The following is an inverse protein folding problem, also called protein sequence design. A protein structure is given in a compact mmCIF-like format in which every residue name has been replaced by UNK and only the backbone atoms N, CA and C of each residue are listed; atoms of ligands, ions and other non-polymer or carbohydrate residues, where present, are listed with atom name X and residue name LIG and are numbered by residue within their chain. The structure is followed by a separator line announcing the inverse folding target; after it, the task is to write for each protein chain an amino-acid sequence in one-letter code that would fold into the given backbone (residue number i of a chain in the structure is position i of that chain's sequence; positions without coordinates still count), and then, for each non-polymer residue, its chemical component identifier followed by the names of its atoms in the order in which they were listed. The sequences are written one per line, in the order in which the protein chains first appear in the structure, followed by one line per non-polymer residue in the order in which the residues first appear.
data_IF_166087910589
#
_entry.id   IF_166087910589
#
_cell.length_a   1.000
_cell.length_b   1.000
_cell.length_c   1.000
_cell.angle_alpha   90.00
_cell.angle_beta   90.00
_cell.angle_gamma   90.00
#
_symmetry.space_group_name_H-M   'P 1'
#
loop_
_entity.id
_entity.type
_entity.pdbx_description
1 polymer ?
#
# COMPACT_ATOMS: atom_id res chain seq x y z
N UNK A 1 6.80 -34.95 -18.97
CA UNK A 1 6.89 -34.01 -17.58
C UNK A 1 8.04 -32.92 -17.46
N UNK A 2 9.34 -33.49 -17.45
CA UNK A 2 10.35 -32.86 -17.50
C UNK A 2 9.95 -31.53 -18.27
N UNK A 3 10.36 -31.42 -19.77
CA UNK A 3 10.07 -30.53 -20.87
C UNK A 3 8.97 -29.47 -20.79
N UNK A 4 8.17 -29.69 -19.76
CA UNK A 4 6.45 -28.94 -19.62
C UNK A 4 6.39 -28.24 -18.44
N UNK A 5 7.43 -28.95 -17.47
CA UNK A 5 8.24 -28.34 -15.89
C UNK A 5 8.81 -27.15 -16.71
N UNK A 6 10.02 -27.62 -17.17
CA UNK A 6 10.74 -26.14 -17.65
C UNK A 6 9.70 -24.85 -18.34
N UNK A 7 9.30 -25.15 -19.32
CA UNK A 7 8.20 -24.40 -20.03
C UNK A 7 7.32 -23.05 -18.69
N UNK A 8 6.91 -23.89 -18.12
CA UNK A 8 5.79 -23.52 -17.13
C UNK A 8 6.87 -22.92 -16.38
N UNK A 9 7.73 -22.73 -15.55
CA UNK A 9 8.61 -22.41 -14.51
C UNK A 9 9.16 -21.31 -15.28
N UNK A 10 9.74 -21.19 -16.99
CA UNK A 10 10.05 -20.46 -17.21
C UNK A 10 8.92 -19.26 -17.59
N UNK A 11 7.90 -19.48 -18.21
CA UNK A 11 6.82 -18.70 -18.31
C UNK A 11 6.01 -17.96 -16.53
N UNK A 12 5.84 -18.96 -15.83
CA UNK A 12 5.66 -17.95 -14.72
C UNK A 12 6.65 -16.91 -13.95
N UNK A 13 8.19 -17.21 -14.39
CA UNK A 13 9.21 -16.58 -13.95
C UNK A 13 8.96 -14.68 -14.30
N UNK A 14 8.65 -15.21 -16.12
CA UNK A 14 8.31 -13.73 -17.02
C UNK A 14 7.10 -13.04 -16.51
N UNK A 15 6.04 -13.78 -16.43
CA UNK A 15 5.08 -13.32 -16.11
C UNK A 15 4.70 -12.29 -14.58
N UNK A 16 5.57 -13.19 -13.61
CA UNK A 16 6.00 -12.66 -12.42
C UNK A 16 6.38 -11.06 -12.70
N UNK A 17 8.04 -11.26 -13.06
CA UNK A 17 8.71 -10.43 -13.55
C UNK A 17 7.68 -9.32 -14.36
N UNK A 18 6.92 -9.51 -14.96
CA UNK A 18 6.29 -8.22 -15.45
C UNK A 18 5.04 -8.09 -14.90
N UNK A 19 3.93 -8.58 -13.62
CA UNK A 19 3.52 -8.63 -12.75
C UNK A 19 3.95 -7.13 -12.32
N UNK A 20 5.89 -7.32 -11.73
CA UNK A 20 6.38 -6.71 -10.29
C UNK A 20 6.61 -5.23 -11.75
N UNK A 21 7.31 -5.44 -12.40
CA UNK A 21 7.02 -4.22 -13.47
C UNK A 21 6.13 -3.20 -14.14
N UNK A 22 5.11 -4.08 -14.03
CA UNK A 22 3.48 -3.29 -14.23
C UNK A 22 3.31 -2.19 -12.77
N UNK A 23 3.31 -3.25 -11.51
CA UNK A 23 2.92 -2.22 -10.20
C UNK A 23 4.27 -1.03 -10.13
N UNK A 24 5.41 -1.71 -10.81
CA UNK A 24 6.50 -0.40 -10.72
C UNK A 24 6.32 1.21 -11.53
N UNK A 25 5.75 0.68 -12.92
CA UNK A 25 5.84 1.36 -13.80
C UNK A 25 4.38 2.13 -13.30
N UNK A 26 3.07 1.43 -13.10
CA UNK A 26 2.23 2.11 -12.47
C UNK A 26 2.28 3.07 -11.55
N UNK A 27 3.53 3.13 -10.44
CA UNK A 27 3.80 3.67 -9.44
C UNK A 27 4.04 5.17 -9.60
N UNK A 28 5.09 4.96 -11.17
CA UNK A 28 6.25 6.04 -11.39
C UNK A 28 5.49 6.97 -12.26
N UNK A 29 4.68 6.57 -12.72
CA UNK A 29 3.83 6.72 -13.98
C UNK A 29 2.55 7.49 -14.12
N UNK A 30 2.35 7.63 -12.41
CA UNK A 30 1.25 8.89 -12.20
C UNK A 30 1.74 9.94 -11.11
N UNK A 31 1.59 10.82 -11.47
CA UNK A 31 1.75 11.96 -10.78
C UNK A 31 1.11 13.18 -10.44
N UNK A 32 1.46 14.11 -9.40
CA UNK A 32 -0.44 15.56 -8.89
C UNK A 32 1.08 16.59 -8.98
N UNK A 33 0.56 17.76 -9.90
CA UNK A 33 1.06 18.49 -9.79
C UNK A 33 0.23 19.48 -8.39
N UNK A 34 0.61 20.66 -7.78
CA UNK A 34 -0.46 21.19 -6.30
C UNK A 34 0.63 22.44 -6.78
N UNK A 35 -0.01 23.77 -6.80
CA UNK A 35 0.61 24.99 -7.39
C UNK A 35 0.21 25.86 -6.02
N UNK A 36 -0.96 25.95 -5.39
CA UNK A 36 -1.14 26.72 -4.35
C UNK A 36 -0.83 25.64 -2.89
N UNK A 37 -0.09 26.22 -2.52
CA UNK A 37 0.47 25.55 -0.99
C UNK A 37 -0.38 25.98 -0.12
N UNK A 38 -1.47 26.31 -0.42
CA UNK A 38 -2.53 26.61 0.70
C UNK A 38 -3.23 25.47 0.72
N UNK A 39 -3.51 24.39 -0.11
CA UNK A 39 -4.27 23.12 -0.62
C UNK A 39 -3.50 22.28 -0.07
N UNK A 40 -2.13 22.29 0.57
CA UNK A 40 -0.98 21.18 1.06
C UNK A 40 -0.90 21.58 2.77
N UNK A 41 -1.99 22.18 3.11
CA UNK A 41 -1.98 22.72 4.74
C UNK A 41 -1.88 21.27 5.10
N UNK A 42 -1.43 21.15 6.41
CA UNK A 42 -1.54 20.07 7.40
C UNK A 42 -0.22 19.39 7.52
N UNK A 43 0.96 19.42 5.82
CA UNK A 43 1.86 18.82 5.52
C UNK A 43 2.79 19.18 6.43
N UNK A 44 3.86 18.24 6.73
CA UNK A 44 4.81 18.69 7.43
C UNK A 44 6.12 19.16 6.32
N UNK A 45 7.10 20.32 7.35
CA UNK A 45 7.63 20.92 6.15
C UNK A 45 8.71 19.91 5.36
N UNK A 46 9.21 19.06 6.22
CA UNK A 46 9.81 17.93 5.66
C UNK A 46 9.73 17.76 3.89
N UNK A 47 7.67 17.33 3.99
CA UNK A 47 7.15 16.37 3.28
C UNK A 47 7.24 17.69 2.03
N UNK A 48 6.80 19.12 2.41
CA UNK A 48 7.09 19.71 1.43
C UNK A 48 8.11 20.55 0.63
N UNK A 49 9.06 20.33 1.29
CA UNK A 49 10.14 20.48 0.62
C UNK A 49 10.85 19.06 -0.10
N UNK A 50 10.74 17.89 -0.08
CA UNK A 50 10.95 16.96 -0.37
C UNK A 50 9.95 17.03 -1.60
N UNK A 51 8.51 17.44 -1.59
CA UNK A 51 7.73 17.51 -3.16
C UNK A 51 7.79 18.69 -3.83
N UNK A 52 8.29 19.89 -3.30
CA UNK A 52 9.22 20.90 -4.54
C UNK A 52 10.54 20.49 -4.60
N UNK A 53 11.49 19.76 -4.45
CA UNK A 53 12.74 19.12 -4.73
C UNK A 53 12.11 18.44 -6.16
N UNK A 54 11.49 17.40 -5.65
CA UNK A 54 10.50 16.61 -6.81
C UNK A 54 10.09 17.07 -8.06
N UNK A 55 9.23 18.65 -7.63
CA UNK A 55 8.39 19.26 -8.86
C UNK A 55 9.94 19.92 -9.80
N UNK A 56 11.06 20.48 -8.64
CA UNK A 56 12.15 21.06 -9.65
C UNK A 56 12.78 20.35 -10.14
N UNK A 57 13.40 19.02 -9.93
CA UNK A 57 13.94 18.52 -10.78
C UNK A 57 13.41 18.17 -11.65
N UNK A 58 12.12 18.32 -12.13
CA UNK A 58 10.91 17.85 -13.60
C UNK A 58 11.06 19.31 -14.47
N UNK A 59 11.88 19.93 -13.59
CA UNK A 59 11.58 21.74 -14.17
C UNK A 59 10.29 22.00 -14.58
N UNK A 60 9.43 21.37 -13.56
CA UNK A 60 7.97 22.09 -13.11
C UNK A 60 7.87 22.90 -11.89
N UNK A 61 6.94 23.84 -11.97
CA UNK A 61 6.77 25.03 -10.65
C UNK A 61 5.52 23.77 -9.45
N UNK A 62 6.08 24.42 -8.28
CA UNK A 62 5.11 24.30 -7.26
C UNK A 62 5.06 22.55 -6.85
N UNK A 63 4.47 21.65 -6.21
CA UNK A 63 4.77 20.35 -5.67
C UNK A 63 4.32 19.45 -6.09
N UNK A 64 5.52 18.78 -6.48
CA UNK A 64 4.98 17.48 -7.22
C UNK A 64 5.23 16.05 -6.36
N UNK A 65 3.66 15.39 -6.39
CA UNK A 65 3.55 14.27 -5.38
C UNK A 65 3.06 12.96 -6.23
N UNK A 66 3.48 11.73 -6.03
CA UNK A 66 3.83 10.53 -6.51
C UNK A 66 2.97 9.32 -5.74
N UNK A 67 2.90 8.23 -6.48
CA UNK A 67 2.22 6.92 -5.76
C UNK A 67 3.63 6.18 -5.04
N UNK A 68 5.22 6.90 -4.71
CA UNK A 68 5.85 5.88 -4.10
C UNK A 68 5.52 6.65 -2.42
N UNK A 69 6.13 5.38 -1.84
CA UNK A 69 5.92 5.81 -0.25
C UNK A 69 6.08 6.87 0.65
N UNK A 70 7.21 7.46 0.37
CA UNK A 70 7.63 8.46 0.91
C UNK A 70 6.90 10.07 0.63
N UNK A 71 6.09 10.21 -1.25
CA UNK A 71 5.43 11.24 -1.11
C UNK A 71 3.95 10.88 -0.32
N UNK A 72 3.30 9.71 -1.06
CA UNK A 72 2.29 9.15 -0.86
C UNK A 72 1.98 9.55 0.88
N UNK A 73 2.60 8.64 1.67
CA UNK A 73 2.02 8.41 3.24
C UNK A 73 1.51 9.74 3.76
N UNK A 74 3.11 11.23 3.58
CA UNK A 74 2.54 12.40 4.40
C UNK A 74 1.44 12.74 3.65
N UNK A 75 0.63 12.67 2.40
CA UNK A 75 -0.31 13.05 1.87
C UNK A 75 -1.51 12.76 3.02
N UNK A 76 -1.42 11.13 2.53
CA UNK A 76 -2.81 10.73 3.40
C UNK A 76 -2.63 10.82 4.67
N UNK A 77 -1.75 10.62 5.25
CA UNK A 77 -1.61 11.20 7.06
C UNK A 77 -1.55 12.57 7.70
N UNK A 78 -1.55 13.55 6.79
CA UNK A 78 -1.29 15.13 6.98
C UNK A 78 -1.67 16.02 6.54
N UNK A 79 -2.25 15.94 5.32
CA UNK A 79 -2.46 16.78 4.70
C UNK A 79 -4.89 17.03 4.75
N UNK A 80 -4.53 18.05 4.98
CA UNK A 80 -6.24 18.54 5.48
C UNK A 80 -6.99 18.34 4.22
N UNK A 81 -6.18 18.75 2.92
CA UNK A 81 -7.25 18.78 1.35
C UNK A 81 -7.37 16.87 1.22
N UNK A 82 -9.03 17.05 1.61
CA UNK A 82 -9.54 15.58 1.13
C UNK A 82 -9.65 15.26 -0.04
N UNK A 83 -9.88 16.33 -0.64
CA UNK A 83 -9.70 15.54 -2.21
C UNK A 83 -8.50 15.22 -2.92
N UNK A 84 -7.66 15.80 -2.50
CA UNK A 84 -6.36 15.28 -2.70
C UNK A 84 -5.46 13.43 -2.47
N UNK A 85 -6.52 13.72 -0.28
CA UNK A 85 -6.06 12.31 -0.43
C UNK A 85 -6.45 11.46 -1.36
N UNK A 86 -7.94 11.88 -1.55
CA UNK A 86 -9.02 10.58 -2.42
C UNK A 86 -8.52 10.27 -3.54
N UNK A 87 -7.70 11.61 -4.11
CA UNK A 87 -7.83 11.55 -5.43
C UNK A 87 -5.96 10.30 -5.50
N UNK A 88 -5.32 10.58 -4.63
CA UNK A 88 -4.31 9.96 -4.58
C UNK A 88 -4.03 8.79 -4.11
N UNK A 89 -5.48 8.09 -2.76
CA UNK A 89 -6.03 7.19 -2.60
C UNK A 89 -6.33 5.90 -3.97
N UNK A 90 -6.79 6.01 -4.42
CA UNK A 90 -8.02 6.19 -5.63
C UNK A 90 -6.51 5.52 -6.47
N UNK A 91 -5.60 6.26 -6.72
CA UNK A 91 -4.84 6.22 -7.86
C UNK A 91 -3.77 4.97 -7.11
N UNK A 92 -3.61 5.17 -6.00
CA UNK A 92 -2.57 3.61 -5.36
C UNK A 92 -3.07 2.74 -5.58
N UNK A 93 -4.46 2.77 -5.00
CA UNK A 93 -5.35 1.14 -4.91
C UNK A 93 -5.51 0.96 -6.35
N UNK A 94 -5.70 1.46 -7.21
CA UNK A 94 -6.07 0.80 -8.81
C UNK A 94 -4.65 0.81 -9.45
N UNK A 95 -3.44 0.67 -8.99
CA UNK A 95 -2.30 0.84 -10.05
C UNK A 95 -2.38 -0.53 -10.46
N UNK A 96 -1.93 -0.94 -11.70
CA UNK A 96 -1.80 -1.96 -12.52
C UNK A 96 -3.41 -2.94 -12.70
N UNK A 97 -4.10 -2.10 -12.67
CA UNK A 97 -5.24 -2.69 -12.47
C UNK A 97 -6.50 -2.44 -13.82
N UNK A 98 -7.57 -2.26 -14.57
CA UNK A 98 -8.03 -2.22 -15.33
C UNK A 98 -9.02 -0.45 -14.62
N UNK A 99 -8.47 -0.31 -13.18
CA UNK A 99 -9.53 0.97 -12.68
C UNK A 99 -8.35 1.74 -12.54
N UNK A 100 -9.40 2.90 -11.85
CA UNK A 100 -9.00 4.25 -11.74
C UNK A 100 -8.05 5.38 -13.14
N UNK A 101 -7.24 5.95 -12.83
CA UNK A 101 -6.67 7.15 -13.76
C UNK A 101 -5.42 6.67 -14.87
N UNK A 102 -5.35 5.27 -14.46
CA UNK A 102 -4.24 5.19 -15.68
C UNK A 102 -4.75 3.05 -15.98
N UNK A 103 -6.27 3.27 -16.08
CA UNK A 103 -7.00 1.94 -16.23
C UNK A 103 -6.44 1.38 -17.49
N UNK A 104 -6.14 0.16 -17.38
CA UNK A 104 -5.98 -0.67 -18.80
C UNK A 104 -4.28 -0.10 -19.21
N UNK A 105 -3.43 0.43 -18.51
CA UNK A 105 -2.53 1.04 -19.07
C UNK A 105 -1.26 -0.10 -18.70
N UNK A 106 -1.27 -0.60 -17.47
CA UNK A 106 -0.62 -1.88 -16.99
C UNK A 106 -1.13 -2.65 -15.92
N UNK A 107 -1.64 -3.24 -17.09
CA UNK A 107 -3.48 -4.21 -16.50
C UNK A 107 -2.80 -5.63 -16.21
N UNK A 108 -2.83 -5.96 -14.94
CA UNK A 108 -2.10 -7.40 -14.57
C UNK A 108 -3.17 -8.64 -14.47
N UNK A 109 -4.50 -7.84 -14.75
CA UNK A 109 -5.63 -8.48 -14.16
C UNK A 109 -5.68 -10.21 -15.72
N UNK A 110 -5.14 -10.14 -16.94
CA UNK A 110 -5.04 -10.96 -18.14
C UNK A 110 -3.64 -12.54 -17.03
N UNK A 111 -2.32 -11.54 -16.96
CA UNK A 111 -1.40 -12.05 -16.02
C UNK A 111 -1.83 -12.58 -14.81
N UNK A 112 -2.85 -12.57 -14.15
CA UNK A 112 -2.55 -12.56 -13.03
C UNK A 112 -3.80 -14.41 -13.16
N UNK A 113 -4.56 -14.19 -14.19
CA UNK A 113 -5.58 -15.40 -14.62
C UNK A 113 -4.56 -16.50 -15.32
N UNK A 114 -3.83 -16.12 -15.70
CA UNK A 114 -2.16 -16.79 -17.07
C UNK A 114 -1.56 -17.72 -15.42
N UNK A 115 -0.92 -16.70 -14.59
CA UNK A 115 -0.16 -17.37 -13.31
C UNK A 115 -1.13 -18.31 -12.84
N UNK A 116 -2.50 -18.16 -12.67
CA UNK A 116 -3.36 -19.01 -11.78
C UNK A 116 -3.49 -20.55 -12.55
N UNK A 117 -4.19 -20.10 -13.69
CA UNK A 117 -4.04 -21.32 -14.54
C UNK A 117 -2.68 -22.16 -14.47
N UNK A 118 -1.53 -21.83 -14.70
CA UNK A 118 -0.55 -22.34 -14.48
C UNK A 118 0.36 -22.91 -13.37
N UNK A 119 -0.35 -22.52 -12.21
CA UNK A 119 0.20 -23.06 -10.81
C UNK A 119 -0.82 -24.27 -10.62
N UNK A 120 -2.10 -24.32 -11.04
CA UNK A 120 -2.71 -24.95 -11.53
C UNK A 120 -2.35 -26.47 -12.13
N UNK A 121 -1.88 -26.25 -13.48
CA UNK A 121 -1.25 -27.12 -14.17
C UNK A 121 -0.21 -27.83 -13.64
N UNK A 122 0.95 -26.91 -12.84
CA UNK A 122 1.95 -26.92 -12.33
C UNK A 122 1.94 -28.28 -11.18
N UNK A 123 0.86 -28.04 -10.10
CA UNK A 123 0.48 -28.41 -9.39
C UNK A 123 0.03 -30.07 -9.59
N UNK A 124 -0.74 -30.27 -10.62
CA UNK A 124 -1.31 -31.44 -11.42
C UNK A 124 -0.19 -32.26 -12.06
N UNK A 125 0.74 -31.71 -12.17
CA UNK A 125 2.11 -31.82 -12.87
C UNK A 125 2.95 -32.71 -12.16
N UNK A 126 2.75 -32.00 -10.93
CA UNK A 126 3.92 -32.88 -9.54
C UNK A 126 3.20 -33.55 -8.70
N UNK A 127 1.83 -34.44 -9.26
CA UNK A 127 1.29 -35.25 -8.42
C UNK A 127 0.71 -34.28 -7.28
N UNK A 128 0.34 -33.27 -6.82
CA UNK A 128 -0.34 -32.37 -6.40
C UNK A 128 -2.01 -31.69 -6.42
N UNK A 129 -2.90 -32.25 -5.49
CA UNK A 129 -4.34 -32.02 -6.31
C UNK A 129 -4.11 -30.01 -6.70
N UNK A 130 -3.60 -29.68 -5.28
CA UNK A 130 -3.75 -28.13 -5.73
C UNK A 130 -2.15 -27.42 -5.53
N UNK A 131 -2.76 -26.18 -5.95
CA UNK A 131 -1.33 -25.48 -5.63
C UNK A 131 -0.94 -25.26 -4.41
N UNK A 132 -1.74 -24.60 -3.33
CA UNK A 132 -1.53 -24.91 -2.44
C UNK A 132 -0.40 -25.97 -1.56
N UNK A 133 -1.06 -26.93 -1.95
CA UNK A 133 -0.33 -28.30 -1.21
C UNK A 133 0.87 -28.31 -1.90
N UNK A 134 1.59 -27.82 -3.44
CA UNK A 134 2.83 -27.86 -3.93
C UNK A 134 3.35 -27.19 -3.41
N UNK A 135 3.34 -25.54 -3.15
CA UNK A 135 3.63 -24.94 -2.29
C UNK A 135 4.12 -25.09 -0.85
N UNK A 136 3.30 -25.89 0.35
CA UNK A 136 3.38 -26.04 1.38
C UNK A 136 4.74 -27.60 1.57
N UNK A 137 4.80 -27.79 0.73
CA UNK A 137 5.64 -29.40 0.11
C UNK A 137 6.63 -29.15 1.14
N UNK A 138 7.67 -28.03 0.69
CA UNK A 138 8.50 -27.41 1.57
C UNK A 138 8.56 -26.54 2.48
N UNK A 139 7.78 -26.20 2.98
CA UNK A 139 7.30 -25.17 4.23
C UNK A 139 7.37 -25.74 5.71
N UNK A 140 6.77 -24.99 6.74
CA UNK A 140 6.67 -25.32 7.91
C UNK A 140 5.18 -26.08 8.36
N UNK A 141 4.24 -25.26 7.48
CA UNK A 141 2.69 -25.96 7.25
C UNK A 141 3.20 -27.25 6.67
N UNK A 142 1.94 -28.50 7.57
CA UNK A 142 1.72 -29.79 6.68
C UNK A 142 0.96 -29.69 5.52
N UNK A 143 0.07 -28.75 6.03
CA UNK A 143 -1.18 -29.10 5.15
C UNK A 143 -1.81 -27.52 4.82
N UNK A 144 -2.56 -27.07 3.73
CA UNK A 144 -3.38 -25.91 3.97
C UNK A 144 -4.34 -25.30 5.06
N UNK A 145 -5.01 -26.48 5.23
CA UNK A 145 -6.20 -26.36 6.45
C UNK A 145 -5.30 -25.96 7.50
N UNK A 146 -4.49 -26.18 8.20
CA UNK A 146 -3.62 -25.60 9.17
C UNK A 146 -3.04 -24.43 9.32
N UNK A 147 -3.06 -23.54 7.77
CA UNK A 147 -2.76 -21.97 7.70
C UNK A 147 -4.20 -21.53 7.78
N UNK A 148 -5.37 -22.36 6.84
CA UNK A 148 -6.44 -21.52 7.15
C UNK A 148 -6.79 -21.40 8.54
N UNK A 149 -6.96 -22.58 9.51
CA UNK A 149 -7.37 -23.03 10.95
C UNK A 149 -6.31 -21.68 11.79
N UNK A 150 -5.14 -21.10 11.46
CA UNK A 150 -4.15 -20.29 12.36
C UNK A 150 -4.79 -19.54 11.90
N UNK A 151 -5.05 -18.68 10.16
CA UNK A 151 -5.59 -17.12 10.17
C UNK A 151 -7.02 -17.22 10.59
N UNK A 152 -7.88 -17.88 10.26
CA UNK A 152 -9.25 -17.77 11.30
C UNK A 152 -9.04 -17.53 12.74
N UNK A 153 -8.43 -18.23 13.42
CA UNK A 153 -8.11 -18.10 14.81
C UNK A 153 -7.67 -16.55 15.12
N UNK A 154 -6.53 -15.84 14.15
CA UNK A 154 -5.83 -14.83 14.49
C UNK A 154 -7.10 -13.74 13.86
N UNK A 155 -8.23 -13.96 13.00
CA UNK A 155 -9.32 -12.77 12.79
C UNK A 155 -10.66 -13.28 13.59
N UNK A 156 -10.74 -14.27 14.12
CA UNK A 156 -11.42 -14.25 15.14
C UNK A 156 -11.75 -12.99 16.52
N UNK A 157 -9.74 -13.87 16.76
CA UNK A 157 -9.73 -12.82 18.18
C UNK A 157 -9.64 -11.50 18.04
N UNK A 158 -8.90 -11.10 17.06
CA UNK A 158 -8.69 -9.88 16.71
C UNK A 158 -10.13 -8.99 16.01
N UNK A 159 -10.71 -9.59 15.66
CA UNK A 159 -12.12 -8.67 14.66
C UNK A 159 -12.61 -7.91 15.75
N UNK A 160 -13.12 -8.67 16.70
CA UNK A 160 -13.67 -7.62 18.14
C UNK A 160 -13.16 -6.25 18.51
N UNK A 161 -11.71 -6.24 18.41
CA UNK A 161 -10.83 -5.16 18.71
C UNK A 161 -10.93 -4.51 17.67
N UNK A 162 -11.05 -5.23 16.35
CA UNK A 162 -10.91 -4.17 15.35
C UNK A 162 -12.48 -2.85 14.93
N UNK A 163 -13.21 -3.75 15.47
CA UNK A 163 -14.61 -3.34 15.38
C UNK A 163 -14.59 -2.04 16.32
N UNK A 164 -14.18 -2.07 17.88
CA UNK A 164 -14.35 -1.26 18.56
C UNK A 164 -13.61 0.03 18.30
N UNK A 165 -12.14 -0.34 17.52
CA UNK A 165 -11.09 0.49 17.81
C UNK A 165 -11.77 1.84 16.45
N UNK A 166 -12.60 0.98 15.30
CA UNK A 166 -12.69 1.67 14.01
C UNK A 166 -14.29 2.39 14.54
N UNK A 167 -14.85 1.85 15.65
CA UNK A 167 -15.92 2.72 16.56
C UNK A 167 -15.62 3.99 17.00
N UNK A 168 -14.43 3.42 18.15
CA UNK A 168 -14.03 4.90 18.90
C UNK A 168 -13.38 6.11 17.39
N UNK A 169 -13.01 5.39 16.68
CA UNK A 169 -11.97 6.25 15.66
C UNK A 169 -13.68 7.21 15.08
N UNK A 170 -14.83 6.50 14.49
CA UNK A 170 -15.73 6.95 13.82
C UNK A 170 -16.47 8.24 15.23
N UNK A 171 -16.50 7.59 16.27
CA UNK A 171 -17.01 8.84 17.65
C UNK A 171 -16.58 9.86 17.51
N UNK A 172 -14.52 9.83 17.58
CA UNK A 172 -13.73 11.07 17.54
C UNK A 172 -14.24 11.78 16.65
N UNK A 173 -14.05 11.43 14.95
CA UNK A 173 -14.88 12.30 13.63
C UNK A 173 -15.81 13.21 13.94
N UNK A 174 -16.88 12.84 14.42
CA UNK A 174 -18.37 12.78 14.67
C UNK A 174 -18.48 13.98 15.46
N UNK A 175 -17.55 13.88 16.34
CA UNK A 175 -17.72 14.52 17.67
C UNK A 175 -16.84 15.44 17.85
N UNK A 176 -15.42 15.60 17.06
CA UNK A 176 -14.21 16.39 16.75
C UNK A 176 -14.81 17.33 15.52
N UNK A 177 -15.07 16.34 14.47
CA UNK A 177 -14.46 16.93 13.06
C UNK A 177 -16.23 16.86 12.46
N UNK A 178 -17.19 17.07 13.01
CA UNK A 178 -18.70 16.84 12.22
C UNK A 178 -18.68 15.98 11.16
N UNK A 179 -17.80 14.73 11.03
CA UNK A 179 -18.02 13.95 9.92
C UNK A 179 -18.38 12.91 10.24
N UNK A 180 -19.44 12.37 9.68
CA UNK A 180 -20.58 11.26 9.75
C UNK A 180 -20.02 9.97 8.51
N UNK A 181 -19.74 9.98 7.98
CA UNK A 181 -19.02 9.25 6.83
C UNK A 181 -17.59 9.20 6.72
N UNK A 182 -16.93 7.67 7.57
CA UNK A 182 -15.61 8.04 7.21
C UNK A 182 -14.90 6.74 5.81
N UNK A 183 -14.12 7.27 5.32
CA UNK A 183 -14.09 6.71 3.69
C UNK A 183 -12.35 6.44 4.00
N UNK A 184 -12.44 5.28 3.03
CA UNK A 184 -10.68 4.51 3.32
C UNK A 184 -9.22 5.98 2.99
N UNK A 185 -9.31 7.00 2.73
CA UNK A 185 -8.70 8.31 2.45
C UNK A 185 -8.99 8.73 3.69
N UNK A 186 -9.49 8.40 4.40
CA UNK A 186 -9.50 9.16 6.14
C UNK A 186 -9.06 8.62 6.83
N UNK A 187 -8.84 7.29 7.00
CA UNK A 187 -8.45 6.27 8.30
C UNK A 187 -7.03 6.78 8.56
N UNK A 188 -5.99 7.16 8.00
CA UNK A 188 -4.72 7.49 8.20
C UNK A 188 -4.75 8.65 9.05
N UNK A 189 -5.71 9.77 8.04
CA UNK A 189 -5.56 11.18 8.56
C UNK A 189 -6.23 11.10 9.92
N UNK A 190 -7.50 10.82 10.08
CA UNK A 190 -8.40 10.81 11.14
C UNK A 190 -7.39 9.66 12.32
N UNK A 191 -6.64 8.75 12.09
CA UNK A 191 -5.85 8.36 13.62
C UNK A 191 -5.33 8.79 13.92
N UNK A 192 -4.06 9.76 12.86
CA UNK A 192 -2.99 10.81 13.13
C UNK A 192 -3.84 11.82 14.16
N UNK A 193 -4.88 12.47 13.65
CA UNK A 193 -5.45 13.54 14.43
C UNK A 193 -6.30 13.10 15.85
N UNK A 194 -6.48 11.69 16.18
CA UNK A 194 -6.93 10.90 17.14
C UNK A 194 -5.87 10.59 18.27
N UNK A 195 -4.62 10.13 17.38
CA UNK A 195 -3.45 9.86 18.28
C UNK A 195 -2.79 11.38 18.53
N UNK A 196 -2.85 12.05 18.36
CA UNK A 196 -2.23 13.65 18.66
C UNK A 196 -2.99 14.39 19.76
N UNK A 197 -4.83 14.00 19.62
CA UNK A 197 -5.46 14.39 20.81
C UNK A 197 -5.63 13.53 21.97
N UNK A 198 -5.16 12.25 21.79
CA UNK A 198 -5.32 11.49 23.37
C UNK A 198 -3.88 11.26 23.62
N UNK A 199 -2.69 11.31 23.21
CA UNK A 199 -1.49 11.53 23.15
C UNK A 199 -0.88 12.68 23.60
N UNK A 200 -1.13 13.22 23.09
CA UNK A 200 -0.16 15.11 22.32
C UNK A 200 1.19 14.59 22.23
N UNK A 201 1.44 13.45 21.26
CA UNK A 201 2.43 12.88 20.34
C UNK A 201 2.37 13.73 19.15
N UNK A 202 3.55 14.10 18.34
CA UNK A 202 3.93 14.28 16.68
C UNK A 202 5.09 13.45 16.49
N UNK A 203 4.87 12.60 15.30
CA UNK A 203 5.85 12.10 14.82
C UNK A 203 7.27 13.11 14.21
N UNK A 204 6.78 14.30 13.92
CA UNK A 204 7.84 15.07 13.39
C UNK A 204 8.51 15.69 15.05
N UNK A 205 7.79 15.94 15.67
CA UNK A 205 8.39 16.22 17.56
C UNK A 205 9.57 15.58 17.41
N UNK A 206 9.17 13.46 17.05
CA UNK A 206 10.50 12.89 17.39
C UNK A 206 11.57 12.95 16.44
N UNK A 207 11.60 13.39 15.17
CA UNK A 207 12.38 13.22 14.28
C UNK A 207 13.99 13.77 14.34
N UNK A 208 13.97 14.90 15.61
CA UNK A 208 15.07 15.67 15.84
C UNK A 208 15.78 14.46 16.82
N UNK A 209 15.58 13.83 17.33
CA UNK A 209 15.71 12.59 18.13
C UNK A 209 16.71 11.43 17.45
N UNK A 210 16.45 11.43 15.95
CA UNK A 210 16.60 10.09 15.53
C UNK A 210 17.21 10.30 14.47
N UNK A 211 18.62 11.23 14.28
CA UNK A 211 18.89 11.84 13.23
C UNK A 211 19.46 10.58 12.65
N UNK A 212 19.72 10.93 10.76
CA UNK A 212 20.44 9.24 10.29
C UNK A 212 21.82 8.78 10.59
N UNK A 213 23.12 9.95 10.93
CA UNK A 213 23.92 9.55 11.16
C UNK A 213 24.09 8.87 12.61
N UNK A 214 23.16 8.71 13.62
CA UNK A 214 23.23 8.90 14.74
C UNK A 214 22.60 6.93 14.49
N UNK A 215 21.74 6.94 14.00
CA UNK A 215 20.81 5.79 13.81
C UNK A 215 21.69 4.27 12.92
N UNK A 216 22.19 4.63 11.88
CA UNK A 216 23.33 3.79 11.34
C UNK A 216 24.65 4.06 12.04
N UNK A 217 24.93 4.96 12.75
CA UNK A 217 26.20 4.58 13.88
C UNK A 217 25.39 3.44 15.16
N UNK A 218 24.41 3.65 15.35
CA UNK A 218 24.20 2.77 16.52
C UNK A 218 23.51 1.78 16.09
N UNK A 219 23.18 1.06 14.51
CA UNK A 219 23.00 -0.45 14.26
C UNK A 219 24.04 -1.09 14.07
N UNK A 220 25.48 -0.59 13.92
CA UNK A 220 26.51 -1.48 13.66
C UNK A 220 27.19 -1.14 14.73
#
# INVERSE_FOLDING_TARGET
KQKRYGEIAARLSELNSQFSNNVLDATMGWEKIVEDVSELKGLPESALEAAKQSAESKGVSGYRFTLEYPSYIPVMTYCENRELREEMYRAFATRASDQGPNAGKWDNSAIMQEILSLRVELAKLLDFNTYTELSLATKMAENPQQVLDFLENLATRSKAQGERELQELKDFCKTHYNLTALELWDLSFYSEKQKQHLYAINDEELRPYFPEDRVLSGLF
#
